data_IF_129943008434
#
_entry.id   IF_129943008434
#
_cell.length_a   1.000
_cell.length_b   1.000
_cell.length_c   1.000
_cell.angle_alpha   90.00
_cell.angle_beta   90.00
_cell.angle_gamma   90.00
#
_symmetry.space_group_name_H-M   'P 1'
#
loop_
_entity.id
_entity.type
_entity.pdbx_description
1 polymer ?
#
# COMPACT_ATOMS: atom_id res chain seq x y z
N UNK A 1 39.54 17.00 0.41
CA UNK A 1 41.06 17.38 0.44
C UNK A 1 41.82 16.01 0.77
N UNK A 2 41.90 15.37 1.83
CA UNK A 2 42.57 13.95 2.12
C UNK A 2 42.32 12.84 0.84
N UNK A 3 41.42 12.83 0.26
CA UNK A 3 41.13 11.78 -0.22
C UNK A 3 42.07 11.72 -1.74
N UNK A 4 42.67 13.25 -1.87
CA UNK A 4 43.31 13.82 -3.23
C UNK A 4 44.93 13.55 -2.75
N UNK A 5 44.78 13.99 -1.42
CA UNK A 5 46.74 13.54 -1.25
C UNK A 5 46.47 11.65 -1.32
N UNK A 6 45.87 11.24 -0.70
CA UNK A 6 45.92 9.67 -0.97
C UNK A 6 45.83 9.02 -2.17
N UNK A 7 45.51 9.86 -3.11
CA UNK A 7 45.38 9.46 -4.77
C UNK A 7 46.40 9.94 -5.46
N UNK A 8 47.46 11.00 -4.90
CA UNK A 8 48.29 11.42 -5.69
C UNK A 8 49.76 10.30 -5.06
N UNK A 9 49.11 9.86 -3.72
CA UNK A 9 50.41 8.63 -2.95
C UNK A 9 50.41 7.57 -3.79
N UNK A 10 48.96 6.94 -3.95
CA UNK A 10 48.94 5.88 -4.69
C UNK A 10 49.38 5.87 -5.96
N UNK A 11 49.61 7.17 -6.84
CA UNK A 11 49.73 7.43 -7.84
C UNK A 11 51.82 7.80 -8.31
N UNK A 12 52.49 7.79 -6.81
CA UNK A 12 53.81 7.77 -7.04
C UNK A 12 54.35 6.56 -6.90
N UNK A 13 53.50 5.86 -5.67
CA UNK A 13 54.11 4.88 -4.69
C UNK A 13 53.65 3.45 -5.32
N UNK A 14 53.14 3.23 -6.34
CA UNK A 14 52.17 1.87 -6.76
C UNK A 14 51.24 1.72 -5.39
N UNK A 15 50.16 0.71 -6.47
CA UNK A 15 49.04 0.35 -5.43
C UNK A 15 49.81 -0.70 -4.60
N UNK A 16 50.61 -1.47 -4.72
CA UNK A 16 51.76 -2.87 -4.43
C UNK A 16 52.24 -2.86 -3.15
N UNK A 17 52.95 -1.58 -2.82
CA UNK A 17 53.54 -1.57 -2.15
C UNK A 17 53.55 -1.67 -0.06
N UNK A 18 53.88 -2.44 0.37
CA UNK A 18 53.28 -3.16 1.57
C UNK A 18 53.27 -1.77 2.64
N UNK A 19 54.64 -0.84 2.05
CA UNK A 19 54.99 0.60 3.03
C UNK A 19 53.61 1.44 2.91
N UNK A 20 53.15 1.71 1.46
CA UNK A 20 52.04 2.37 1.20
C UNK A 20 50.89 2.03 2.38
N UNK A 21 50.41 0.80 2.55
CA UNK A 21 49.36 0.19 2.96
C UNK A 21 49.47 -0.07 4.86
N UNK A 22 50.41 0.00 5.31
CA UNK A 22 50.99 -0.03 6.40
C UNK A 22 51.13 1.35 6.99
N UNK A 23 51.43 2.71 6.19
CA UNK A 23 51.16 4.14 6.50
C UNK A 23 49.71 4.23 6.12
N UNK A 24 49.36 3.97 5.22
CA UNK A 24 47.56 4.12 5.59
C UNK A 24 47.10 3.92 6.81
N UNK A 25 47.47 2.59 6.80
CA UNK A 25 46.60 1.96 7.98
C UNK A 25 47.21 2.49 9.71
N UNK A 26 48.11 2.82 9.80
CA UNK A 26 49.07 3.80 10.65
C UNK A 26 48.74 5.06 10.43
N UNK A 27 48.26 5.38 9.64
CA UNK A 27 47.33 7.32 9.36
C UNK A 27 45.85 7.36 9.73
N UNK A 28 45.55 6.33 9.44
CA UNK A 28 43.96 5.82 9.48
C UNK A 28 43.50 5.58 11.23
N UNK A 29 44.18 4.66 11.67
CA UNK A 29 44.50 4.49 13.02
C UNK A 29 44.54 5.74 13.87
N UNK A 30 45.62 6.52 13.29
CA UNK A 30 45.82 7.31 14.23
C UNK A 30 45.25 8.84 14.13
N UNK A 31 44.64 9.23 12.98
CA UNK A 31 43.70 10.28 12.28
C UNK A 31 42.31 9.73 12.62
N UNK A 32 41.87 8.82 12.88
CA UNK A 32 40.53 8.06 13.77
C UNK A 32 40.43 8.52 15.41
N UNK A 33 41.72 8.85 16.03
CA UNK A 33 41.58 8.64 17.06
C UNK A 33 40.61 10.38 17.49
N UNK A 34 39.88 10.60 17.99
CA UNK A 34 39.09 11.60 17.98
C UNK A 34 40.09 12.95 18.92
N UNK A 35 41.12 12.63 19.50
CA UNK A 35 41.99 13.27 20.03
C UNK A 35 42.45 14.19 18.98
N UNK A 36 43.26 13.84 17.70
CA UNK A 36 43.52 14.36 16.71
C UNK A 36 43.18 15.13 15.79
N UNK A 37 41.28 14.62 15.76
CA UNK A 37 40.46 15.69 15.16
C UNK A 37 40.21 16.80 15.54
N UNK A 38 40.18 16.67 17.36
CA UNK A 38 39.88 18.03 18.14
C UNK A 38 41.21 18.90 18.32
N UNK A 39 42.88 18.00 17.91
CA UNK A 39 43.96 18.91 17.88
C UNK A 39 44.01 19.79 16.32
N UNK A 40 43.88 19.11 15.36
CA UNK A 40 43.20 19.93 14.30
C UNK A 40 42.94 21.25 14.54
N UNK A 41 41.52 20.68 14.81
CA UNK A 41 40.51 22.15 15.52
C UNK A 41 40.97 23.01 15.78
N UNK A 42 41.17 22.76 17.50
CA UNK A 42 41.63 23.62 18.02
C UNK A 42 42.69 24.64 17.72
N UNK A 43 44.12 24.08 16.57
CA UNK A 43 44.94 24.22 16.02
C UNK A 43 45.36 25.49 14.75
N UNK A 44 43.58 24.88 14.16
CA UNK A 44 42.96 26.40 13.15
C UNK A 44 42.19 27.01 13.42
N UNK A 45 41.39 27.21 15.31
CA UNK A 45 40.83 28.24 15.97
C UNK A 45 42.07 28.90 16.55
N UNK A 46 43.12 28.44 16.89
CA UNK A 46 44.44 29.24 17.51
C UNK A 46 45.06 29.91 16.81
N UNK A 47 45.13 29.04 15.76
CA UNK A 47 46.11 29.86 14.23
C UNK A 47 45.09 30.56 13.24
N UNK A 48 43.79 30.97 13.65
CA UNK A 48 42.59 31.23 12.54
C UNK A 48 42.93 32.54 11.78
N UNK A 49 44.74 33.49 12.03
CA UNK A 49 44.74 34.73 11.84
C UNK A 49 45.75 34.46 10.19
N UNK A 50 46.34 33.09 10.49
CA UNK A 50 46.88 32.17 9.45
C UNK A 50 46.17 32.35 8.63
N UNK A 51 44.70 31.32 8.61
CA UNK A 51 43.90 30.96 7.51
C UNK A 51 43.14 31.90 6.86
N UNK A 52 42.69 33.05 8.00
CA UNK A 52 42.00 34.14 7.42
C UNK A 52 42.91 34.80 6.48
N UNK A 53 44.41 34.97 6.69
CA UNK A 53 45.18 36.51 5.76
C UNK A 53 45.39 35.03 4.59
N UNK A 54 45.72 33.76 4.69
CA UNK A 54 45.96 32.68 3.83
C UNK A 54 44.43 32.64 2.87
N UNK A 55 43.60 32.82 2.89
CA UNK A 55 42.31 32.52 2.07
C UNK A 55 41.57 33.74 1.80
N UNK A 56 41.46 35.06 2.98
CA UNK A 56 40.02 35.90 2.66
C UNK A 56 41.16 37.10 2.72
N UNK A 57 42.16 37.69 2.77
CA UNK A 57 43.12 38.71 2.63
C UNK A 57 43.33 39.02 1.24
N UNK A 58 43.25 40.23 0.63
CA UNK A 58 43.54 40.32 -0.87
C UNK A 58 45.04 41.14 -0.21
N UNK A 59 45.68 40.65 -1.52
CA UNK A 59 47.17 41.55 -1.46
C UNK A 59 47.15 42.87 -1.27
N UNK A 60 46.19 43.37 -1.82
CA UNK A 60 46.54 45.57 -2.03
C UNK A 60 45.63 45.95 -0.47
N UNK A 61 45.25 45.26 -0.03
CA UNK A 61 44.60 45.47 1.45
C UNK A 61 45.98 45.44 2.58
N UNK A 62 46.84 44.20 2.48
CA UNK A 62 48.23 43.79 3.80
C UNK A 62 49.12 44.67 3.08
N UNK A 63 49.06 44.98 1.88
CA UNK A 63 50.35 45.63 1.60
C UNK A 63 50.22 47.20 1.88
N UNK A 64 49.25 47.96 1.25
CA UNK A 64 48.62 49.16 1.78
C UNK A 64 48.55 49.45 3.73
N UNK A 65 48.59 48.39 4.09
CA UNK A 65 48.37 48.75 5.69
C UNK A 65 49.97 48.30 6.40
N UNK A 66 50.41 47.27 5.56
CA UNK A 66 51.77 46.81 6.82
C UNK A 66 53.07 46.80 5.81
N UNK A 67 52.88 47.53 4.30
CA UNK A 67 53.80 47.81 3.11
C UNK A 67 54.62 46.34 2.53
N UNK A 68 54.01 45.28 3.52
CA UNK A 68 54.32 43.88 3.41
C UNK A 68 54.07 43.24 1.95
N UNK A 69 54.90 42.59 1.37
CA UNK A 69 54.19 41.56 0.69
C UNK A 69 53.69 40.21 1.44
N UNK A 70 52.50 39.82 0.68
CA UNK A 70 51.43 38.62 1.37
C UNK A 70 52.60 37.42 2.04
N UNK A 71 53.55 36.76 1.23
CA UNK A 71 54.03 35.97 1.93
C UNK A 71 54.96 36.31 2.88
N UNK A 72 55.58 37.83 2.73
CA UNK A 72 56.29 38.37 4.17
C UNK A 72 55.75 38.11 5.39
N UNK A 73 54.21 38.98 4.81
CA UNK A 73 53.17 38.87 6.42
C UNK A 73 52.99 38.29 6.78
N UNK A 74 52.83 36.70 5.85
CA UNK A 74 52.37 35.81 6.38
C UNK A 74 53.66 34.61 7.13
N UNK A 75 54.88 34.92 6.44
CA UNK A 75 55.99 34.16 7.55
C UNK A 75 56.06 35.83 9.43
N UNK A 76 55.73 36.47 8.72
CA UNK A 76 55.69 37.28 10.02
C UNK A 76 54.91 37.58 10.99
N UNK A 77 54.04 36.67 10.95
CA UNK A 77 52.74 35.75 11.76
C UNK A 77 53.50 34.27 12.40
N UNK A 78 54.64 34.01 11.53
CA UNK A 78 55.14 32.64 12.47
C UNK A 78 56.30 33.58 13.33
N UNK A 79 56.85 33.16 14.55
CA UNK A 79 57.70 33.70 14.79
C UNK A 79 59.09 32.90 14.39
N UNK A 80 59.78 33.83 14.17
CA UNK A 80 61.55 33.43 13.23
C UNK A 80 62.41 32.90 14.33
N UNK A 81 62.08 32.64 15.46
CA UNK A 81 63.03 31.46 16.51
C UNK A 81 61.94 30.96 16.95
N UNK A 82 62.78 29.81 17.16
CA UNK A 82 62.15 28.83 18.07
C UNK A 82 61.80 29.20 19.74
N UNK A 83 61.95 30.50 20.25
CA UNK A 83 61.20 30.63 21.29
C UNK A 83 60.44 30.17 21.65
N UNK A 84 60.15 30.54 23.18
CA UNK A 84 59.24 29.55 23.87
C UNK A 84 57.99 30.52 23.47
N UNK A 85 57.58 31.13 22.45
CA UNK A 85 56.52 32.02 21.88
C UNK A 85 56.66 31.01 20.81
N UNK A 86 56.98 30.68 20.31
CA UNK A 86 56.83 29.40 19.13
C UNK A 86 56.13 27.96 19.98
N UNK A 87 56.53 27.51 20.53
CA UNK A 87 56.14 26.32 20.99
C UNK A 87 54.82 26.45 21.93
N UNK A 88 54.65 27.78 22.81
CA UNK A 88 53.41 28.34 23.07
C UNK A 88 51.94 28.69 21.99
N UNK A 89 52.43 29.39 20.95
CA UNK A 89 51.24 30.03 20.39
C UNK A 89 50.99 28.37 19.05
N UNK A 90 51.86 27.75 18.75
CA UNK A 90 52.19 26.14 17.52
C UNK A 90 51.26 24.96 17.98
N UNK A 91 51.83 24.48 19.68
CA UNK A 91 51.65 23.59 19.89
C UNK A 91 50.63 23.52 21.05
N UNK A 92 51.56 24.26 22.19
CA UNK A 92 50.99 24.11 24.09
C UNK A 92 49.53 24.75 24.25
N UNK A 93 49.40 26.34 23.39
CA UNK A 93 47.96 26.73 23.00
C UNK A 93 46.40 26.20 22.88
N UNK A 94 47.04 25.63 21.38
CA UNK A 94 46.40 24.13 20.44
C UNK A 94 46.22 22.92 21.30
N UNK A 95 47.04 22.46 22.21
CA UNK A 95 47.06 21.58 22.70
C UNK A 95 46.59 21.51 23.85
N UNK A 96 46.57 22.96 24.71
CA UNK A 96 45.38 23.07 26.29
C UNK A 96 44.00 23.12 25.85
N UNK A 97 44.13 24.08 24.12
CA UNK A 97 42.77 24.44 24.09
C UNK A 97 41.94 23.04 23.45
N UNK A 98 42.68 21.91 22.77
CA UNK A 98 42.32 20.66 22.51
C UNK A 98 42.02 19.53 24.02
N UNK A 99 42.20 20.09 25.15
CA UNK A 99 42.36 19.17 26.35
C UNK A 99 41.25 20.09 27.28
N UNK A 100 41.09 21.38 26.59
CA UNK A 100 39.54 21.78 27.27
C UNK A 100 38.21 21.67 26.05
N UNK A 101 38.31 21.58 24.69
CA UNK A 101 37.18 21.09 23.87
C UNK A 101 36.87 19.71 24.09
N UNK A 102 38.10 18.81 24.26
CA UNK A 102 37.87 17.35 24.99
C UNK A 102 37.42 17.08 25.92
N UNK A 103 37.39 17.85 27.20
CA UNK A 103 36.54 17.51 28.43
C UNK A 103 35.51 18.66 28.32
N UNK A 104 35.24 19.37 28.00
CA UNK A 104 33.93 20.48 28.11
C UNK A 104 32.98 20.32 26.97
N UNK A 105 33.23 19.69 25.79
CA UNK A 105 32.58 19.40 24.45
C UNK A 105 31.99 18.28 24.69
N UNK A 106 31.88 17.22 25.51
CA UNK A 106 30.95 16.21 25.71
C UNK A 106 29.72 16.37 26.79
N UNK A 107 30.26 17.68 27.63
CA UNK A 107 29.62 17.61 28.55
C UNK A 107 28.66 18.86 28.08
N UNK A 108 28.42 19.62 27.29
CA UNK A 108 28.01 20.88 26.76
C UNK A 108 27.00 19.68 25.28
N UNK A 109 27.69 19.05 24.94
CA UNK A 109 26.66 17.99 23.95
C UNK A 109 25.44 16.87 24.75
N UNK A 110 26.06 16.16 26.12
CA UNK A 110 25.31 15.45 26.78
C UNK A 110 23.66 16.24 27.26
N UNK A 111 24.30 17.89 27.33
CA UNK A 111 23.10 18.44 27.73
C UNK A 111 22.05 18.64 26.72
N UNK A 112 22.22 18.63 25.15
CA UNK A 112 21.82 19.13 24.60
C UNK A 112 20.60 18.30 23.31
N UNK A 113 22.04 16.41 23.74
CA UNK A 113 21.54 15.37 22.84
C UNK A 113 19.87 14.78 24.15
N UNK A 114 19.92 14.82 25.25
CA UNK A 114 18.92 14.81 26.11
C UNK A 114 18.04 15.92 25.83
N UNK A 115 17.79 17.05 25.26
CA UNK A 115 16.96 17.83 25.28
C UNK A 115 16.40 17.55 23.64
N UNK A 116 17.16 16.90 22.63
CA UNK A 116 16.72 16.36 21.32
C UNK A 116 16.23 14.90 21.33
N UNK A 117 16.93 13.72 22.38
CA UNK A 117 15.97 12.63 23.03
C UNK A 117 15.00 12.78 23.05
N UNK A 118 14.21 14.03 24.71
CA UNK A 118 13.01 14.18 25.30
C UNK A 118 11.79 14.34 23.52
N UNK A 119 12.47 15.54 23.06
CA UNK A 119 11.89 16.22 21.54
C UNK A 119 11.41 15.38 21.14
N UNK A 120 12.69 14.31 20.28
CA UNK A 120 12.37 13.16 19.73
C UNK A 120 10.81 11.84 19.85
N UNK A 121 11.14 11.89 21.53
CA UNK A 121 10.15 10.75 22.05
C UNK A 121 8.68 11.31 22.13
N UNK A 122 8.90 12.55 22.62
CA UNK A 122 8.09 13.08 22.54
C UNK A 122 6.39 13.24 21.18
N UNK A 123 7.34 13.57 20.22
CA UNK A 123 7.13 13.58 18.85
C UNK A 123 6.34 12.54 18.59
N UNK A 124 7.16 10.91 18.98
CA UNK A 124 6.68 9.69 18.44
C UNK A 124 5.93 8.80 19.33
N UNK A 125 5.21 10.12 20.54
CA UNK A 125 4.48 9.41 21.36
C UNK A 125 3.35 10.20 21.03
N UNK A 126 2.74 11.30 20.41
CA UNK A 126 1.74 12.06 19.72
C UNK A 126 1.71 11.27 18.10
N UNK A 127 2.71 10.94 17.76
CA UNK A 127 2.37 10.03 16.39
C UNK A 127 1.42 8.88 16.48
N UNK A 128 2.28 8.15 17.71
CA UNK A 128 1.05 6.66 18.21
C UNK A 128 0.26 6.65 18.84
N UNK A 129 -0.48 7.95 19.20
CA UNK A 129 -1.68 8.50 19.59
C UNK A 129 -2.41 9.35 18.69
N UNK A 130 -2.08 9.84 18.01
CA UNK A 130 -3.01 10.05 16.45
C UNK A 130 -3.45 8.55 15.80
N UNK A 131 -2.14 7.88 15.40
CA UNK A 131 -2.71 6.66 14.45
C UNK A 131 -3.58 5.65 15.49
N UNK A 132 -3.55 5.59 16.74
CA UNK A 132 -4.82 5.09 17.45
C UNK A 132 -5.94 5.70 17.93
N UNK A 133 -6.14 6.83 17.59
CA UNK A 133 -7.14 7.76 17.28
C UNK A 133 -7.84 7.36 16.06
N UNK A 134 -7.18 7.49 14.71
CA UNK A 134 -7.68 7.22 13.73
C UNK A 134 -8.19 5.70 13.46
N UNK A 135 -7.19 4.38 13.90
CA UNK A 135 -7.54 3.51 13.75
C UNK A 135 -8.74 3.15 14.89
N UNK A 136 -9.51 3.68 15.36
CA UNK A 136 -10.39 3.61 16.63
C UNK A 136 -11.66 4.34 15.77
N UNK A 137 -11.52 5.36 14.97
CA UNK A 137 -12.24 6.06 14.36
C UNK A 137 -12.51 4.88 12.93
N UNK A 138 -11.93 4.79 12.39
CA UNK A 138 -11.93 3.55 11.55
C UNK A 138 -12.99 2.35 11.75
N UNK A 139 -12.41 1.88 13.38
CA UNK A 139 -12.88 0.65 13.46
C UNK A 139 -14.16 1.22 13.82
N UNK A 140 -15.03 2.08 14.05
CA UNK A 140 -16.50 2.86 14.43
C UNK A 140 -16.64 2.84 13.09
N UNK A 141 -16.23 3.65 12.35
CA UNK A 141 -17.57 3.70 10.61
C UNK A 141 -17.26 2.89 10.01
N UNK A 142 -15.93 1.14 10.15
CA UNK A 142 -16.07 -0.19 9.84
C UNK A 142 -17.85 -0.56 10.16
N UNK A 143 -17.80 -0.62 11.57
CA UNK A 143 -18.83 -0.74 12.40
C UNK A 143 -20.21 -0.51 11.98
N UNK A 144 -20.21 0.95 11.15
CA UNK A 144 -21.45 1.38 10.72
C UNK A 144 -21.67 0.93 9.77
N UNK A 145 -20.97 1.05 9.08
CA UNK A 145 -20.99 0.73 7.50
C UNK A 145 -21.59 -0.94 7.15
N UNK A 146 -20.30 -1.92 8.29
CA UNK A 146 -21.35 -3.14 8.48
C UNK A 146 -22.46 -2.79 8.77
N UNK A 147 -22.94 -2.21 9.81
CA UNK A 147 -24.51 -2.31 10.48
C UNK A 147 -25.50 -2.01 9.11
N UNK A 148 -24.99 -1.47 8.66
CA UNK A 148 -25.61 -0.40 7.26
C UNK A 148 -25.98 -1.67 5.86
N UNK A 149 -24.70 -2.36 6.07
CA UNK A 149 -24.87 -3.40 4.72
C UNK A 149 -25.69 -4.52 5.13
N UNK A 150 -25.29 -4.91 6.88
CA UNK A 150 -26.32 -5.88 7.02
C UNK A 150 -28.30 -5.75 7.04
N UNK A 151 -28.27 -4.07 7.68
CA UNK A 151 -29.55 -4.19 7.05
C UNK A 151 -30.27 -3.80 5.83
N UNK A 152 -29.09 -3.61 4.74
CA UNK A 152 -29.91 -3.70 2.56
C UNK A 152 -29.67 -4.76 3.01
N UNK A 153 -29.37 -6.24 3.54
CA UNK A 153 -29.05 -7.39 2.87
C UNK A 153 -30.54 -8.22 3.49
N UNK A 154 -30.66 -7.98 5.21
CA UNK A 154 -31.94 -8.16 5.37
C UNK A 154 -33.19 -7.71 4.63
N UNK A 155 -33.32 -6.42 4.52
CA UNK A 155 -34.32 -5.72 3.87
C UNK A 155 -34.83 -6.57 2.21
N UNK A 156 -33.05 -6.76 1.86
CA UNK A 156 -33.18 -7.25 0.15
C UNK A 156 -33.97 -8.80 0.33
N UNK A 157 -33.14 -9.59 1.48
CA UNK A 157 -33.99 -10.87 1.62
C UNK A 157 -35.11 -10.91 2.30
N UNK A 158 -35.90 -10.10 2.71
CA UNK A 158 -37.39 -10.12 3.25
C UNK A 158 -38.04 -9.66 2.26
N UNK A 159 -37.52 -8.60 1.18
CA UNK A 159 -37.94 -8.66 -0.08
C UNK A 159 -38.09 -9.93 -1.30
N UNK A 160 -37.18 -10.24 -1.41
CA UNK A 160 -37.23 -11.32 -1.87
C UNK A 160 -37.74 -12.27 -1.40
N UNK A 161 -37.94 -12.98 -0.56
CA UNK A 161 -39.13 -13.54 0.32
C UNK A 161 -40.83 -13.75 0.06
N UNK A 162 -40.58 -12.35 0.03
CA UNK A 162 -41.90 -11.59 -0.43
C UNK A 162 -42.29 -11.86 -1.86
N UNK A 163 -41.33 -12.27 -2.79
CA UNK A 163 -41.40 -11.75 -4.17
C UNK A 163 -41.08 -13.48 -4.29
N UNK A 164 -40.77 -14.42 -3.63
CA UNK A 164 -40.85 -16.35 -3.41
C UNK A 164 -42.45 -16.36 -3.10
N UNK A 165 -43.09 -17.09 -4.06
CA UNK A 165 -43.76 -18.05 -3.98
C UNK A 165 -45.28 -17.77 -3.40
N UNK A 166 -45.98 -17.09 -4.73
CA UNK A 166 -46.92 -17.73 -5.66
C UNK A 166 -46.75 -18.77 -6.64
N UNK A 167 -47.65 -20.37 -6.33
CA UNK A 167 -47.42 -21.42 -7.00
C UNK A 167 -47.19 -20.87 -8.65
N UNK A 168 -48.07 -19.71 -9.34
CA UNK A 168 -47.86 -18.87 -10.41
C UNK A 168 -47.04 -18.64 -11.20
N UNK A 169 -45.49 -18.23 -10.65
CA UNK A 169 -44.17 -17.87 -11.23
C UNK A 169 -43.63 -18.66 -11.54
N UNK A 170 -43.69 -19.99 -10.84
CA UNK A 170 -43.20 -21.02 -10.47
C UNK A 170 -43.63 -22.32 -11.94
N UNK A 171 -44.56 -21.84 -11.76
CA UNK A 171 -45.45 -22.32 -13.27
C UNK A 171 -45.14 -21.91 -14.69
N UNK A 172 -44.91 -20.83 -14.30
CA UNK A 172 -44.72 -20.12 -15.52
C UNK A 172 -43.46 -19.80 -15.89
N UNK A 173 -42.33 -20.13 -15.38
CA UNK A 173 -41.24 -20.53 -15.61
C UNK A 173 -40.72 -22.07 -16.27
N UNK A 174 -41.52 -22.84 -15.76
CA UNK A 174 -41.76 -24.19 -16.07
C UNK A 174 -42.57 -24.04 -17.23
N UNK A 175 -43.46 -23.32 -17.83
CA UNK A 175 -44.27 -23.33 -18.78
C UNK A 175 -43.53 -23.12 -20.03
N UNK A 176 -42.72 -22.02 -19.98
CA UNK A 176 -41.59 -21.49 -20.83
C UNK A 176 -40.87 -22.28 -21.59
N UNK A 177 -40.03 -23.17 -20.62
CA UNK A 177 -38.53 -23.62 -20.48
C UNK A 177 -39.78 -25.53 -21.49
N UNK A 178 -40.60 -26.02 -21.08
CA UNK A 178 -41.25 -27.01 -21.25
C UNK A 178 -41.99 -26.98 -22.68
N UNK A 179 -42.58 -25.73 -22.91
CA UNK A 179 -43.07 -24.98 -24.42
C UNK A 179 -42.31 -24.68 -25.40
N UNK A 180 -41.06 -24.25 -25.45
CA UNK A 180 -39.72 -24.31 -25.82
C UNK A 180 -39.28 -25.55 -26.34
N UNK A 181 -38.97 -26.63 -25.67
CA UNK A 181 -38.35 -27.42 -25.81
C UNK A 181 -39.47 -29.43 -26.16
N UNK A 182 -40.80 -28.77 -26.54
CA UNK A 182 -41.85 -30.05 -26.41
C UNK A 182 -42.88 -29.70 -27.41
N UNK A 183 -42.70 -27.99 -28.24
CA UNK A 183 -43.67 -27.80 -28.98
C UNK A 183 -44.93 -28.41 -29.56
N UNK A 184 -44.24 -29.63 -29.99
CA UNK A 184 -45.22 -30.81 -30.51
C UNK A 184 -46.06 -31.44 -29.71
N UNK A 185 -45.45 -31.72 -28.79
CA UNK A 185 -46.16 -32.43 -27.19
C UNK A 185 -47.23 -31.77 -27.13
N UNK A 186 -47.06 -30.32 -26.81
CA UNK A 186 -48.05 -29.22 -26.07
C UNK A 186 -48.95 -28.74 -27.33
N UNK A 187 -49.05 -29.13 -28.57
CA UNK A 187 -49.98 -28.92 -29.52
C UNK A 187 -50.95 -30.14 -29.65
N UNK A 188 -51.18 -31.24 -29.25
CA UNK A 188 -51.87 -32.68 -28.91
C UNK A 188 -52.38 -31.96 -27.48
N UNK A 189 -52.23 -30.58 -26.43
CA UNK A 189 -52.55 -30.84 -25.25
C UNK A 189 -54.24 -30.49 -25.38
N UNK A 190 -54.67 -29.81 -26.64
CA UNK A 190 -56.00 -28.94 -26.66
C UNK A 190 -56.95 -30.60 -27.75
N UNK A 191 -56.11 -31.68 -28.12
CA UNK A 191 -56.69 -33.03 -28.42
C UNK A 191 -57.37 -33.25 -27.07
N UNK A 192 -56.31 -33.48 -26.07
CA UNK A 192 -56.28 -33.64 -25.14
C UNK A 192 -57.45 -33.39 -24.30
N UNK A 193 -57.88 -31.64 -24.33
CA UNK A 193 -59.23 -31.35 -23.65
C UNK A 193 -60.23 -31.58 -23.97
N UNK A 194 -60.30 -31.97 -25.74
CA UNK A 194 -61.22 -32.20 -26.05
C UNK A 194 -61.52 -34.07 -25.14
N UNK A 195 -60.43 -34.67 -24.97
CA UNK A 195 -61.16 -36.22 -24.19
C UNK A 195 -61.07 -35.91 -22.75
N UNK A 196 -60.52 -34.83 -22.45
CA UNK A 196 -60.68 -34.67 -21.10
C UNK A 196 -62.32 -34.68 -20.21
N UNK A 197 -62.76 -33.71 -21.42
CA UNK A 197 -64.24 -33.59 -21.31
C UNK A 197 -65.68 -34.02 -22.40
N UNK A 198 -64.87 -34.66 -23.31
CA UNK A 198 -65.75 -35.64 -24.29
C UNK A 198 -65.30 -36.84 -24.12
N UNK A 199 -66.54 -37.73 -24.16
CA UNK A 199 -66.84 -39.40 -24.28
C UNK A 199 -66.21 -39.85 -25.59
N UNK A 200 -64.73 -39.41 -25.54
CA UNK A 200 -63.91 -40.56 -27.03
C UNK A 200 -63.30 -41.20 -26.43
N UNK A 201 -63.15 -42.16 -27.54
CA UNK A 201 -61.88 -43.12 -27.52
C UNK A 201 -60.96 -43.12 -27.52
N UNK A 202 -59.47 -43.28 -26.71
CA UNK A 202 -58.00 -42.87 -27.05
C UNK A 202 -57.53 -43.44 -28.71
N UNK A 203 -56.95 -42.96 -29.35
CA UNK A 203 -55.98 -43.26 -30.23
C UNK A 203 -54.54 -43.94 -29.57
N UNK A 204 -54.09 -44.40 -30.17
CA UNK A 204 -52.38 -44.94 -29.69
C UNK A 204 -51.43 -43.61 -29.30
N UNK A 205 -51.57 -42.81 -30.29
CA UNK A 205 -50.74 -41.64 -30.48
C UNK A 205 -50.65 -40.99 -29.61
N UNK A 206 -51.63 -40.89 -28.88
CA UNK A 206 -52.37 -40.12 -27.51
C UNK A 206 -51.88 -40.35 -26.19
N UNK A 207 -51.37 -41.83 -26.15
CA UNK A 207 -50.76 -42.67 -25.02
C UNK A 207 -49.49 -41.69 -24.68
N UNK A 208 -48.93 -41.28 -25.70
CA UNK A 208 -47.37 -41.09 -25.59
C UNK A 208 -47.74 -39.60 -24.58
N UNK A 209 -48.28 -38.66 -25.43
CA UNK A 209 -48.46 -37.19 -24.77
C UNK A 209 -49.20 -37.13 -23.21
N UNK A 210 -49.92 -38.48 -23.54
CA UNK A 210 -51.22 -38.69 -21.52
C UNK A 210 -49.56 -38.82 -20.74
N UNK A 211 -48.85 -39.62 -21.03
CA UNK A 211 -47.83 -40.29 -20.21
C UNK A 211 -46.74 -38.96 -20.03
N UNK A 212 -46.04 -38.03 -20.94
CA UNK A 212 -45.64 -36.89 -21.12
C UNK A 212 -46.39 -36.17 -19.81
N UNK A 213 -47.30 -35.74 -20.09
CA UNK A 213 -47.65 -34.51 -19.17
C UNK A 213 -48.74 -35.49 -18.00
N UNK A 214 -48.83 -36.29 -17.59
CA UNK A 214 -48.85 -37.12 -16.52
C UNK A 214 -47.65 -36.98 -15.45
N UNK A 215 -46.45 -36.90 -16.00
CA UNK A 215 -45.10 -37.45 -15.30
C UNK A 215 -45.09 -35.85 -14.79
N UNK A 216 -45.25 -34.94 -16.00
CA UNK A 216 -45.15 -33.40 -15.28
C UNK A 216 -46.16 -32.82 -14.27
N UNK A 217 -47.00 -33.72 -13.84
CA UNK A 217 -47.98 -33.72 -13.11
C UNK A 217 -49.44 -32.35 -13.79
N UNK A 218 -49.33 -31.97 -14.74
CA UNK A 218 -50.48 -31.64 -15.55
C UNK A 218 -51.80 -32.43 -15.50
N UNK A 219 -51.59 -33.85 -15.29
CA UNK A 219 -52.97 -34.55 -15.56
C UNK A 219 -52.92 -35.75 -14.45
N UNK A 220 -53.89 -36.26 -13.82
CA UNK A 220 -54.41 -37.38 -12.40
C UNK A 220 -55.54 -37.87 -13.24
N UNK A 221 -54.87 -39.43 -12.86
CA UNK A 221 -56.41 -40.55 -13.00
C UNK A 221 -56.74 -40.81 -11.70
N UNK A 222 -58.19 -40.47 -12.30
CA UNK A 222 -59.50 -41.40 -10.92
C UNK A 222 -59.07 -42.76 -11.26
N UNK A 223 -58.92 -43.27 -10.00
CA UNK A 223 -58.71 -44.88 -9.65
C UNK A 223 -59.84 -45.81 -9.82
N UNK A 224 -59.41 -46.48 -11.22
CA UNK A 224 -60.58 -47.27 -11.33
C UNK A 224 -61.41 -46.58 -12.28
N UNK A 225 -61.53 -45.83 -12.75
CA UNK A 225 -62.09 -45.11 -14.42
C UNK A 225 -61.01 -44.39 -15.15
N UNK A 226 -61.18 -44.68 -17.09
CA UNK A 226 -60.41 -44.36 -17.70
C UNK A 226 -60.60 -42.71 -18.21
N UNK A 227 -60.71 -41.96 -16.88
CA UNK A 227 -60.57 -40.49 -16.61
C UNK A 227 -60.00 -39.45 -16.25
N UNK A 228 -59.40 -38.82 -17.11
CA UNK A 228 -58.31 -37.89 -17.11
C UNK A 228 -58.92 -36.28 -16.67
N UNK A 229 -58.50 -36.20 -15.13
CA UNK A 229 -58.64 -35.16 -14.37
C UNK A 229 -57.46 -34.04 -14.54
N UNK A 230 -57.16 -32.85 -14.74
CA UNK A 230 -56.75 -31.42 -14.77
C UNK A 230 -56.35 -30.91 -13.15
N UNK A 231 -55.36 -31.24 -13.30
CA UNK A 231 -54.44 -30.79 -11.63
C UNK A 231 -54.45 -29.11 -11.83
N UNK A 232 -54.32 -27.93 -10.94
CA UNK A 232 -54.35 -26.67 -10.88
C UNK A 232 -53.28 -26.06 -11.30
N UNK A 233 -52.00 -26.68 -11.68
CA UNK A 233 -51.04 -26.69 -12.87
C UNK A 233 -51.56 -26.98 -13.79
N UNK A 234 -52.07 -28.12 -14.12
CA UNK A 234 -52.84 -28.34 -15.89
C UNK A 234 -53.63 -27.40 -15.99
N UNK A 235 -54.97 -26.79 -15.14
CA UNK A 235 -55.67 -25.45 -15.43
C UNK A 235 -54.68 -24.44 -16.01
N UNK A 236 -53.62 -23.95 -15.18
CA UNK A 236 -52.76 -23.12 -15.35
C UNK A 236 -52.02 -23.19 -16.91
N UNK A 237 -51.35 -24.12 -17.07
CA UNK A 237 -51.45 -24.91 -17.90
C UNK A 237 -51.48 -24.40 -19.04
N UNK A 238 -52.94 -25.22 -19.22
CA UNK A 238 -53.73 -25.20 -20.61
C UNK A 238 -54.38 -23.83 -20.99
N UNK A 239 -54.44 -23.10 -19.52
CA UNK A 239 -55.20 -21.38 -20.18
C UNK A 239 -53.93 -20.78 -20.65
N UNK A 240 -52.59 -20.78 -20.29
CA UNK A 240 -51.55 -19.84 -20.93
C UNK A 240 -51.67 -20.29 -22.37
N UNK A 241 -51.53 -21.57 -22.91
CA UNK A 241 -51.46 -21.86 -23.58
C UNK A 241 -52.42 -21.72 -24.73
N UNK A 242 -53.74 -21.59 -24.40
CA UNK A 242 -54.78 -21.05 -24.83
C UNK A 242 -54.74 -19.19 -25.39
N UNK A 243 -53.90 -19.13 -24.08
CA UNK A 243 -53.62 -17.67 -24.56
C UNK A 243 -52.62 -17.37 -25.59
N UNK A 244 -51.45 -17.91 -25.36
CA UNK A 244 -50.47 -17.73 -26.17
C UNK A 244 -51.22 -18.40 -27.67
N UNK A 245 -51.80 -18.96 -28.02
CA UNK A 245 -52.47 -19.55 -29.33
C UNK A 245 -53.02 -18.31 -29.82
N UNK A 246 -54.52 -17.80 -29.17
CA UNK A 246 -55.18 -16.68 -29.42
C UNK A 246 -54.92 -15.25 -29.66
N UNK A 247 -53.50 -15.00 -29.27
CA UNK A 247 -52.86 -13.83 -28.77
C UNK A 247 -51.88 -13.39 -30.42
N UNK A 248 -51.87 -14.69 -30.62
CA UNK A 248 -50.86 -14.38 -32.47
C UNK A 248 -49.66 -13.56 -32.25
N UNK A 249 -49.33 -13.69 -30.75
CA UNK A 249 -47.65 -13.05 -30.34
C UNK A 249 -46.81 -14.82 -30.26
N UNK A 250 -46.50 -15.22 -31.35
CA UNK A 250 -44.48 -15.54 -31.43
C UNK A 250 -44.11 -15.32 -30.51
N UNK A 251 -43.65 -15.69 -29.49
CA UNK A 251 -42.95 -15.59 -29.10
C UNK A 251 -41.58 -15.28 -29.73
N UNK A 252 -40.84 -14.18 -29.83
CA UNK A 252 -40.25 -13.59 -31.23
C UNK A 252 -38.37 -14.69 -30.90
N UNK A 253 -38.22 -15.42 -31.52
CA UNK A 253 -37.31 -16.29 -31.66
C UNK A 253 -35.68 -15.61 -31.00
#
# INVERSE_FOLDING_TARGET
MFEKIISTMKEIFGETNEFVRSTQMALEERITSPFYGYFFVSWFLWNWQLFYVALFLDQKNIFEKTGLLRNEYLISLFPTSYSFEFWLRFFIGPLLLTVFFFWLFPYGTRLFFRKSIKNQNALKIIELQESQKETREEKGLVKEETALIKEKIEKAKEEKKAEIETPEVLWEKEFVSLFENNSDEFSKLEQLQEHAYGNSYLADWQIKAISFFHVIGLFTFESGKQLINLTDKGKFFLKRFIETRKGGNLIPF
#
